data_IF_207765324403
#
_entry.id   IF_207765324403
#
_cell.length_a   1.000
_cell.length_b   1.000
_cell.length_c   1.000
_cell.angle_alpha   90.00
_cell.angle_beta   90.00
_cell.angle_gamma   90.00
#
_symmetry.space_group_name_H-M   'P 1'
#
loop_
_entity.id
_entity.type
_entity.pdbx_description
1 polymer ?
#
# COMPACT_ATOMS: atom_id res chain seq x y z
N UNK A 1 34.20 -15.30 -18.86
CA UNK A 1 34.91 -15.00 -17.64
C UNK A 1 33.15 -15.75 -16.85
N UNK A 2 33.99 -16.66 -16.01
CA UNK A 2 33.06 -16.95 -15.00
C UNK A 2 32.55 -15.97 -14.13
N UNK A 3 31.02 -15.43 -13.63
CA UNK A 3 31.03 -15.17 -12.97
C UNK A 3 30.98 -15.49 -11.41
N UNK A 4 30.92 -14.93 -10.08
CA UNK A 4 30.31 -14.96 -9.05
C UNK A 4 29.58 -16.38 -8.63
N UNK A 5 28.71 -16.13 -8.81
CA UNK A 5 27.38 -17.47 -8.83
C UNK A 5 27.83 -18.41 -9.67
N UNK A 6 28.78 -18.66 -10.91
CA UNK A 6 29.27 -19.99 -10.85
C UNK A 6 30.49 -20.60 -10.29
N UNK A 7 30.91 -19.92 -9.81
CA UNK A 7 32.68 -20.20 -9.06
C UNK A 7 32.59 -21.72 -8.56
N UNK A 8 31.12 -22.23 -7.39
CA UNK A 8 31.33 -23.93 -7.27
C UNK A 8 30.67 -24.46 -8.32
N UNK A 9 30.28 -24.27 -9.45
CA UNK A 9 29.79 -25.16 -10.29
C UNK A 9 30.75 -25.37 -11.06
N UNK A 10 31.91 -24.56 -10.80
CA UNK A 10 32.48 -24.69 -12.25
C UNK A 10 34.11 -24.91 -11.54
N UNK A 11 34.33 -24.95 -10.16
CA UNK A 11 35.76 -25.99 -9.54
C UNK A 11 35.20 -27.20 -10.22
N UNK A 12 37.00 -27.91 -10.94
CA UNK A 12 37.38 -29.10 -11.45
C UNK A 12 38.02 -30.22 -10.47
N UNK A 13 37.38 -31.02 -10.05
CA UNK A 13 37.93 -32.04 -8.75
C UNK A 13 37.88 -31.61 -7.54
N UNK A 14 38.84 -31.52 -7.16
CA UNK A 14 39.67 -30.97 -5.65
C UNK A 14 39.47 -29.88 -5.35
N UNK A 15 39.95 -29.36 -6.41
CA UNK A 15 40.01 -27.74 -6.24
C UNK A 15 40.85 -26.74 -7.56
N UNK A 16 40.52 -25.81 -8.20
CA UNK A 16 40.51 -25.10 -9.71
C UNK A 16 41.33 -23.31 -8.57
N UNK A 17 42.41 -22.72 -9.02
CA UNK A 17 42.60 -21.77 -8.66
C UNK A 17 41.56 -20.15 -9.69
N UNK A 18 40.91 -20.56 -10.27
CA UNK A 18 40.39 -19.65 -11.06
C UNK A 18 38.92 -19.15 -9.87
N UNK A 19 39.05 -19.78 -8.61
CA UNK A 19 37.82 -19.04 -7.96
C UNK A 19 39.01 -17.83 -6.91
N UNK A 20 39.90 -17.97 -6.63
CA UNK A 20 40.64 -17.13 -5.82
C UNK A 20 40.20 -15.49 -5.83
N UNK A 21 41.15 -15.14 -7.25
CA UNK A 21 40.37 -13.56 -7.50
C UNK A 21 38.72 -12.86 -7.78
N UNK A 22 38.08 -14.05 -8.02
CA UNK A 22 36.57 -13.31 -7.85
C UNK A 22 35.62 -13.53 -6.38
N UNK A 23 36.50 -14.82 -5.43
CA UNK A 23 35.70 -14.58 -4.41
C UNK A 23 36.55 -13.64 -2.96
N UNK A 24 37.81 -12.82 -3.76
CA UNK A 24 38.40 -11.49 -2.79
C UNK A 24 37.73 -10.85 -2.94
N UNK A 25 37.29 -10.31 -4.33
CA UNK A 25 35.91 -9.36 -4.78
C UNK A 25 34.92 -9.13 -4.17
N UNK A 26 34.50 -10.36 -4.90
CA UNK A 26 33.02 -10.46 -4.83
C UNK A 26 32.30 -10.59 -3.41
N UNK A 27 32.75 -11.84 -2.22
CA UNK A 27 32.51 -11.74 -1.12
C UNK A 27 32.70 -10.57 -0.36
N UNK A 28 33.58 -10.10 -0.44
CA UNK A 28 34.14 -8.71 0.20
C UNK A 28 32.88 -7.45 -0.14
N UNK A 29 32.80 -7.17 -1.54
CA UNK A 29 31.86 -6.54 -1.91
C UNK A 29 30.11 -6.94 -1.32
N UNK A 30 29.73 -7.98 -1.49
CA UNK A 30 28.77 -8.36 -1.29
C UNK A 30 28.33 -8.50 0.32
N UNK A 31 28.99 -8.00 1.28
CA UNK A 31 28.70 -7.75 2.64
C UNK A 31 28.84 -6.39 2.76
N UNK A 32 29.95 -5.68 2.43
CA UNK A 32 29.82 -4.12 2.38
C UNK A 32 28.87 -3.04 1.40
N UNK A 33 28.15 -4.41 0.17
CA UNK A 33 27.22 -3.53 -0.13
C UNK A 33 26.06 -3.97 0.66
N UNK A 34 25.51 -5.28 1.28
CA UNK A 34 24.80 -5.39 2.35
C UNK A 34 24.55 -4.22 3.58
N UNK A 35 25.94 -4.32 3.96
CA UNK A 35 25.88 -3.09 5.59
C UNK A 35 25.25 -1.73 4.96
N UNK A 36 25.74 -1.61 3.53
CA UNK A 36 25.50 0.07 2.93
C UNK A 36 23.89 -0.01 2.91
N UNK A 37 23.30 -0.90 2.05
CA UNK A 37 21.66 -0.98 2.00
C UNK A 37 20.72 -1.05 3.26
N UNK A 38 21.49 -2.01 4.64
CA UNK A 38 20.64 -1.88 5.92
C UNK A 38 20.99 -0.79 6.73
N UNK A 39 21.87 0.30 6.59
CA UNK A 39 22.10 0.99 6.76
C UNK A 39 21.32 2.63 6.44
N UNK A 40 21.08 2.44 5.33
CA UNK A 40 20.38 3.25 4.12
C UNK A 40 18.77 2.57 4.26
N UNK A 41 18.58 1.57 4.86
CA UNK A 41 16.84 1.18 5.21
C UNK A 41 16.44 1.71 6.68
N UNK A 42 17.73 1.42 7.81
CA UNK A 42 17.55 2.44 8.90
C UNK A 42 17.36 3.25 9.00
N UNK A 43 18.02 4.09 8.55
CA UNK A 43 18.27 5.77 8.02
C UNK A 43 16.64 6.20 7.99
N UNK A 44 16.20 5.54 6.76
CA UNK A 44 15.16 6.16 5.95
C UNK A 44 14.10 5.20 6.94
N UNK A 45 13.83 4.21 7.48
CA UNK A 45 12.62 3.85 8.38
C UNK A 45 12.51 4.22 9.53
N UNK A 46 13.79 4.84 10.17
CA UNK A 46 13.31 6.03 11.57
C UNK A 46 13.05 6.72 11.48
N UNK A 47 13.26 7.99 10.46
CA UNK A 47 12.78 9.00 10.63
C UNK A 47 11.71 9.35 8.98
N UNK A 48 10.53 8.11 9.17
CA UNK A 48 9.82 8.40 7.52
C UNK A 48 8.69 9.20 8.32
N UNK A 49 8.62 10.19 7.55
CA UNK A 49 7.72 11.22 7.30
C UNK A 49 6.18 10.87 7.30
N UNK A 50 5.04 10.63 7.51
CA UNK A 50 3.66 10.50 6.96
C UNK A 50 2.78 11.86 6.77
N UNK A 51 2.12 12.15 5.70
CA UNK A 51 1.38 13.33 5.48
C UNK A 51 -0.10 13.17 5.40
N UNK A 52 -0.77 12.78 6.87
CA UNK A 52 -1.94 12.40 6.38
C UNK A 52 -3.12 12.88 5.97
N UNK A 53 -3.42 14.49 5.74
CA UNK A 53 -4.05 15.30 5.37
C UNK A 53 -3.75 14.54 3.18
N UNK A 54 -2.77 14.63 3.18
CA UNK A 54 -2.74 13.90 1.47
C UNK A 54 -3.08 12.77 1.59
N UNK A 55 -3.00 11.66 2.43
CA UNK A 55 -3.75 10.48 2.04
C UNK A 55 -5.30 10.68 2.17
N UNK A 56 -5.75 11.41 2.98
CA UNK A 56 -7.20 11.81 3.34
C UNK A 56 -7.50 12.60 1.90
N UNK A 57 -6.67 13.24 1.26
CA UNK A 57 -7.39 14.00 -0.14
C UNK A 57 -7.32 12.84 -0.98
N UNK A 58 -6.78 11.72 -1.10
CA UNK A 58 -6.49 10.92 -2.38
C UNK A 58 -7.66 9.77 -1.69
N UNK A 59 -7.63 9.55 -0.86
CA UNK A 59 -9.35 8.36 -0.55
C UNK A 59 -10.28 9.46 -0.99
N UNK A 60 -10.55 10.58 -0.23
CA UNK A 60 -11.66 11.54 -0.80
C UNK A 60 -12.22 11.56 -2.29
N UNK A 61 -10.98 11.64 -3.23
CA UNK A 61 -11.15 11.30 -4.52
C UNK A 61 -11.34 10.28 -5.16
N UNK A 62 -11.62 9.00 -4.63
CA UNK A 62 -11.25 7.50 -5.21
C UNK A 62 -12.57 7.18 -4.07
N UNK A 63 -12.57 7.01 -2.95
CA UNK A 63 -13.09 6.31 -2.32
C UNK A 63 -14.90 6.52 -2.53
N UNK A 64 -15.25 7.52 -3.52
CA UNK A 64 -17.14 7.63 -3.96
C UNK A 64 -17.03 6.40 -4.86
N UNK A 65 -16.63 6.11 -5.82
CA UNK A 65 -16.04 4.72 -6.60
C UNK A 65 -16.05 3.93 -6.17
N UNK A 66 -15.22 3.30 -5.14
CA UNK A 66 -15.40 2.48 -4.71
C UNK A 66 -16.63 1.65 -3.36
N UNK A 67 -17.26 2.86 -3.27
CA UNK A 67 -18.51 2.97 -2.94
C UNK A 67 -19.87 2.59 -2.61
N UNK A 68 -19.70 2.73 -3.97
CA UNK A 68 -20.89 2.37 -5.27
C UNK A 68 -21.70 1.10 -4.25
N UNK A 69 -21.08 -0.17 -4.15
CA UNK A 69 -22.31 -1.39 -3.75
C UNK A 69 -23.01 -0.80 -2.23
N UNK A 70 -21.93 -0.38 -1.43
CA UNK A 70 -22.42 0.05 -0.05
C UNK A 70 -23.65 1.59 -0.36
N UNK A 71 -23.73 1.99 -1.29
CA UNK A 71 -24.78 3.02 -1.75
C UNK A 71 -26.04 2.41 -2.02
N UNK A 72 -25.64 1.17 -3.41
CA UNK A 72 -26.58 0.67 -3.73
C UNK A 72 -27.43 -0.39 -2.22
N UNK A 73 -26.96 -0.81 -1.50
CA UNK A 73 -27.20 -1.71 -0.57
C UNK A 73 -28.17 -0.44 0.34
N UNK A 74 -27.61 0.55 0.48
CA UNK A 74 -28.54 1.72 1.16
C UNK A 74 -29.91 2.14 0.38
N UNK A 75 -29.59 1.96 -0.74
CA UNK A 75 -30.97 2.27 -1.57
C UNK A 75 -32.23 1.09 -1.85
N UNK A 76 -31.36 0.23 -1.20
CA UNK A 76 -32.23 -1.27 -1.44
C UNK A 76 -32.97 -1.56 -0.55
N UNK A 77 -32.27 -1.22 0.80
CA UNK A 77 -33.14 -0.58 2.44
C UNK A 77 -34.02 0.01 2.31
N UNK A 78 -33.70 1.12 1.60
CA UNK A 78 -34.63 2.07 1.26
C UNK A 78 -36.18 1.59 0.70
N UNK A 79 -36.49 0.42 0.09
CA UNK A 79 -37.00 -0.11 -0.66
C UNK A 79 -36.69 -0.16 -2.57
N UNK A 80 -35.92 0.35 -3.03
CA UNK A 80 -35.78 0.76 -4.05
C UNK A 80 -34.85 -0.24 -4.78
N UNK A 81 -35.60 -0.77 -6.57
CA UNK A 81 -35.44 -1.77 -6.87
C UNK A 81 -33.70 -2.02 -6.99
N UNK A 82 -32.63 -2.97 -6.80
CA UNK A 82 -31.40 -3.35 -6.53
C UNK A 82 -31.14 -3.18 -8.55
N UNK A 83 -31.89 -3.18 -9.12
CA UNK A 83 -31.00 -3.21 -11.06
C UNK A 83 -31.59 -1.82 -11.38
N UNK A 84 -32.55 -1.24 -10.99
CA UNK A 84 -32.54 0.53 -11.14
C UNK A 84 -31.38 1.04 -10.79
N UNK A 85 -31.43 0.75 -9.49
CA UNK A 85 -30.27 1.85 -8.52
C UNK A 85 -29.03 1.30 -9.43
N UNK A 86 -28.74 0.40 -9.78
CA UNK A 86 -27.21 -0.27 -9.81
C UNK A 86 -26.67 0.69 -11.26
N UNK A 87 -28.03 0.47 -12.16
CA UNK A 87 -27.67 1.30 -13.52
C UNK A 87 -27.48 2.72 -13.33
N UNK A 88 -28.55 3.42 -12.53
CA UNK A 88 -28.48 5.00 -12.08
C UNK A 88 -26.83 4.95 -11.13
N UNK A 89 -26.81 4.26 -10.85
CA UNK A 89 -25.30 4.86 -10.20
C UNK A 89 -24.17 4.41 -10.79
N UNK A 90 -24.64 3.64 -12.09
CA UNK A 90 -23.27 2.79 -13.15
C UNK A 90 -23.14 4.15 -13.94
N UNK A 91 -24.83 4.65 -14.55
CA UNK A 91 -24.64 5.95 -15.07
C UNK A 91 -23.83 7.21 -14.97
N UNK A 92 -23.82 7.48 -13.50
CA UNK A 92 -23.38 8.77 -12.93
C UNK A 92 -21.68 8.43 -12.41
N UNK A 93 -21.58 7.29 -12.22
CA UNK A 93 -20.09 7.11 -11.97
C UNK A 93 -19.68 6.95 -13.32
N UNK A 94 -19.77 6.63 -14.58
CA UNK A 94 -19.25 6.70 -15.68
C UNK A 94 -19.05 8.54 -16.04
N UNK A 95 -19.71 9.10 -15.67
CA UNK A 95 -19.95 10.28 -16.29
C UNK A 95 -18.68 11.24 -15.35
N UNK A 96 -19.03 11.00 -13.96
CA UNK A 96 -17.98 11.48 -13.21
C UNK A 96 -16.83 10.92 -13.02
N UNK A 97 -16.41 9.76 -13.99
CA UNK A 97 -15.11 9.40 -14.26
C UNK A 97 -14.79 10.57 -15.24
N UNK A 98 -15.58 10.00 -16.22
CA UNK A 98 -15.18 10.93 -17.89
C UNK A 98 -14.66 12.09 -17.11
N UNK A 99 -15.33 13.07 -16.61
CA UNK A 99 -14.98 14.59 -16.01
C UNK A 99 -13.89 14.84 -15.27
N UNK A 100 -13.30 13.46 -14.68
CA UNK A 100 -11.96 13.57 -13.71
C UNK A 100 -10.73 13.37 -15.06
N UNK A 101 -10.93 12.17 -15.79
CA UNK A 101 -10.07 12.06 -17.26
C UNK A 101 -9.86 12.65 -17.88
N UNK A 102 -10.59 13.03 -18.27
CA UNK A 102 -11.21 14.47 -20.17
C UNK A 102 -10.69 15.95 -19.77
N UNK A 103 -11.41 15.91 -18.21
CA UNK A 103 -11.44 17.62 -18.16
C UNK A 103 -10.62 17.96 -16.78
N UNK A 104 -10.24 17.24 -15.85
CA UNK A 104 -9.05 17.40 -14.82
C UNK A 104 -10.07 17.56 -13.86
N UNK A 105 -11.34 17.30 -13.88
CA UNK A 105 -11.93 18.03 -12.53
C UNK A 105 -11.90 17.20 -11.19
N UNK A 106 -12.55 17.46 -10.11
CA UNK A 106 -12.84 16.75 -8.75
C UNK A 106 -14.19 15.62 -8.89
N UNK A 107 -13.67 14.43 -8.26
CA UNK A 107 -14.50 13.61 -8.46
C UNK A 107 -16.14 14.23 -7.56
N UNK A 108 -17.04 14.36 -8.27
CA UNK A 108 -18.50 14.99 -8.20
C UNK A 108 -19.40 13.87 -7.89
N UNK A 109 -19.03 12.30 -7.92
CA UNK A 109 -20.14 11.01 -8.18
C UNK A 109 -21.59 11.45 -6.71
N UNK A 110 -20.63 11.70 -5.49
CA UNK A 110 -21.87 12.21 -4.49
C UNK A 110 -22.72 13.20 -4.85
N UNK A 111 -22.58 14.16 -5.34
CA UNK A 111 -23.30 15.56 -5.84
C UNK A 111 -23.87 14.80 -7.10
N UNK A 112 -23.34 14.62 -7.79
CA UNK A 112 -24.23 14.08 -9.10
C UNK A 112 -25.53 12.94 -8.86
N UNK A 113 -25.58 11.70 -7.64
CA UNK A 113 -26.13 11.24 -7.29
C UNK A 113 -27.19 12.02 -6.06
N UNK A 114 -27.21 12.85 -5.51
CA UNK A 114 -27.84 13.62 -4.36
C UNK A 114 -28.55 14.15 -5.58
N UNK A 115 -28.32 14.67 -6.51
CA UNK A 115 -29.09 15.50 -7.48
C UNK A 115 -29.92 14.81 -7.90
N UNK A 116 -29.84 13.66 -8.62
CA UNK A 116 -30.77 12.68 -9.02
C UNK A 116 -32.08 12.36 -8.34
N UNK A 117 -33.29 12.83 -8.27
CA UNK A 117 -34.67 12.16 -7.83
C UNK A 117 -35.02 10.73 -7.69
N UNK A 118 -34.05 10.30 -8.28
CA UNK A 118 -34.14 8.33 -8.34
C UNK A 118 -33.51 8.29 -7.32
N UNK A 119 -32.71 8.69 -6.89
CA UNK A 119 -31.46 8.47 -5.35
C UNK A 119 -32.28 8.96 -4.18
N UNK A 120 -32.72 8.26 -3.21
CA UNK A 120 -33.31 8.78 -1.48
C UNK A 120 -32.04 9.35 -0.48
N UNK A 121 -31.40 10.23 -1.69
CA UNK A 121 -30.45 10.37 -0.53
C UNK A 121 -30.19 11.62 -0.41
N UNK A 122 -29.74 12.59 0.85
CA UNK A 122 -29.23 13.61 0.56
C UNK A 122 -27.46 13.67 0.67
N UNK A 123 -27.11 14.82 -0.23
CA UNK A 123 -25.55 14.84 0.12
C UNK A 123 -24.27 14.28 1.02
N UNK A 124 -25.33 14.91 2.33
CA UNK A 124 -24.58 14.39 3.38
C UNK A 124 -24.62 13.05 4.14
N UNK A 125 -25.72 12.84 3.88
CA UNK A 125 -26.36 11.21 4.17
C UNK A 125 -25.66 10.23 3.25
N UNK A 126 -24.83 10.38 2.17
CA UNK A 126 -24.36 9.83 1.17
C UNK A 126 -22.70 10.41 1.38
N UNK A 127 -22.00 11.20 2.22
CA UNK A 127 -20.85 11.74 2.69
C UNK A 127 -21.10 11.13 4.10
N UNK A 128 -21.55 10.86 4.53
CA UNK A 128 -21.51 9.90 5.84
C UNK A 128 -21.52 8.93 5.49
N UNK A 129 -21.87 8.00 4.83
CA UNK A 129 -22.26 6.68 4.36
C UNK A 129 -21.00 6.30 3.95
N UNK A 130 -19.92 7.21 3.55
CA UNK A 130 -18.50 6.85 3.23
C UNK A 130 -17.35 7.88 4.05
N UNK A 131 -17.93 8.42 5.53
CA UNK A 131 -17.34 9.83 5.58
C UNK A 131 -16.17 8.92 7.07
N UNK A 132 -16.41 7.44 7.13
CA UNK A 132 -15.46 6.31 7.74
C UNK A 132 -14.66 5.67 7.08
N UNK A 133 -13.79 6.10 6.65
CA UNK A 133 -12.91 5.29 5.97
C UNK A 133 -12.40 3.99 6.44
N UNK A 134 -12.25 4.04 8.00
CA UNK A 134 -11.37 2.45 8.45
C UNK A 134 -12.61 1.28 8.31
N UNK A 135 -13.95 1.57 7.90
CA UNK A 135 -15.08 0.44 7.70
C UNK A 135 -14.44 -0.12 6.07
N UNK A 136 -13.88 0.70 5.36
CA UNK A 136 -13.22 -0.29 4.07
C UNK A 136 -12.32 -0.69 4.22
N UNK A 137 -11.26 -0.54 5.26
CA UNK A 137 -10.04 -1.61 5.42
C UNK A 137 -9.89 -2.82 6.09
N UNK A 138 -11.22 -3.65 6.06
CA UNK A 138 -11.18 -4.89 6.70
C UNK A 138 -10.89 -5.36 7.31
N UNK A 139 -9.85 -6.25 7.48
CA UNK A 139 -9.41 -6.48 8.91
C UNK A 139 -7.75 -6.01 8.58
N UNK A 140 -7.30 -4.94 8.44
CA UNK A 140 -5.84 -3.99 8.08
C UNK A 140 -5.11 -3.91 9.42
N UNK A 141 -6.24 -3.30 10.57
CA UNK A 141 -5.69 -3.11 11.65
C UNK A 141 -5.12 -4.63 12.49
N UNK A 142 -6.12 -5.60 12.39
CA UNK A 142 -5.74 -6.68 13.50
C UNK A 142 -4.75 -7.35 12.37
N UNK A 143 -4.71 -7.58 11.15
CA UNK A 143 -4.09 -8.22 10.78
C UNK A 143 -2.50 -7.78 10.87
N UNK A 144 -2.33 -6.29 11.11
CA UNK A 144 -0.51 -5.95 11.31
C UNK A 144 -0.80 -6.33 12.73
N UNK A 145 -1.47 -6.37 13.80
CA UNK A 145 -1.06 -6.39 14.97
C UNK A 145 -0.55 -7.84 15.29
N UNK A 146 -1.57 -8.78 14.60
CA UNK A 146 -1.14 -10.10 14.62
C UNK A 146 0.07 -10.45 14.31
N UNK A 147 0.32 -9.74 13.21
CA UNK A 147 1.60 -10.26 12.54
C UNK A 147 2.83 -9.51 13.25
N UNK A 148 2.64 -8.51 14.10
CA UNK A 148 3.35 -7.81 15.13
C UNK A 148 4.05 -8.49 15.84
N UNK A 149 3.16 -9.09 16.81
CA UNK A 149 3.34 -9.96 17.65
C UNK A 149 3.37 -11.65 17.66
N UNK A 150 2.66 -12.40 16.79
CA UNK A 150 3.15 -13.74 16.42
C UNK A 150 4.32 -13.77 15.84
N UNK A 151 4.76 -12.84 15.25
CA UNK A 151 6.00 -13.03 14.15
C UNK A 151 6.84 -12.30 14.42
N UNK A 152 6.56 -10.64 14.08
CA UNK A 152 8.18 -9.96 14.12
C UNK A 152 8.74 -10.33 15.52
N UNK A 153 8.00 -9.76 16.82
CA UNK A 153 8.44 -9.76 18.20
C UNK A 153 9.03 -11.19 18.67
N UNK A 154 8.66 -12.18 18.36
CA UNK A 154 9.34 -13.47 18.91
C UNK A 154 10.76 -13.48 17.75
N UNK A 155 10.24 -13.14 16.84
CA UNK A 155 11.81 -13.01 16.16
C UNK A 155 12.79 -12.04 16.68
N UNK A 156 12.33 -10.85 16.77
CA UNK A 156 13.00 -9.85 17.55
C UNK A 156 13.68 -9.91 19.21
N UNK A 157 12.71 -11.07 19.57
CA UNK A 157 13.46 -10.72 21.57
C UNK A 157 14.47 -11.78 21.29
N UNK A 158 15.16 -12.69 20.54
CA UNK A 158 16.34 -13.07 20.17
C UNK A 158 18.01 -12.63 19.75
N UNK A 159 17.10 -10.90 19.68
CA UNK A 159 17.95 -10.42 19.37
C UNK A 159 17.82 -9.12 20.22
N UNK A 160 16.98 -8.48 21.34
CA UNK A 160 16.83 -7.68 21.87
C UNK A 160 17.85 -6.74 22.21
N UNK A 161 19.44 -7.47 22.74
CA UNK A 161 20.14 -6.31 22.74
C UNK A 161 21.27 -6.03 22.09
N UNK A 162 20.85 -6.22 21.06
CA UNK A 162 21.43 -5.58 19.68
C UNK A 162 20.21 -4.29 18.97
N UNK A 163 19.09 -4.31 19.23
CA UNK A 163 17.93 -3.31 18.92
C UNK A 163 18.22 -1.86 19.26
N UNK A 164 18.44 -0.82 18.61
CA UNK A 164 18.38 0.26 18.90
C UNK A 164 19.84 0.86 19.00
N UNK A 165 21.08 -0.42 18.67
CA UNK A 165 22.66 0.14 19.35
C UNK A 165 23.13 0.53 17.83
N UNK A 166 22.15 0.14 16.51
CA UNK A 166 22.92 0.96 15.68
C UNK A 166 22.94 2.02 14.92
N UNK A 167 24.32 2.93 14.90
CA UNK A 167 24.66 4.05 14.13
C UNK A 167 24.06 3.92 12.75
N UNK A 168 23.09 4.31 12.26
CA UNK A 168 22.45 4.76 10.60
C UNK A 168 22.96 5.75 10.41
N UNK A 169 23.27 6.53 11.03
CA UNK A 169 23.54 8.22 10.78
C UNK A 169 24.11 8.62 9.25
N UNK A 170 23.66 9.10 8.76
CA UNK A 170 23.98 9.61 7.01
C UNK A 170 25.46 10.60 6.98
N UNK A 171 26.34 10.94 7.19
CA UNK A 171 27.41 12.08 6.72
C UNK A 171 27.59 12.35 5.20
N UNK A 172 26.20 13.07 5.29
CA UNK A 172 26.37 13.72 3.75
C UNK A 172 27.26 15.21 3.65
#
# INVERSE_FOLDING_TARGET
PANFAATAGNQWFERTLDDSAIRRMDMAQAFLLTDAILKLYVNITSDMVVYPKQVERYLRAELPFMSTEKILMACVEQGKSRQDMHEVIREHSVAAGLAVKEQGLENDLLTRLADDERVPFALNELEAMIGNYQEFTGRAAEQTDEFLDEVVGPMLEKYQDQLGGIDSSLKV
#
